data_IF_378366498670
#
_entry.id   IF_378366498670
#
_cell.length_a   1.000
_cell.length_b   1.000
_cell.length_c   1.000
_cell.angle_alpha   90.00
_cell.angle_beta   90.00
_cell.angle_gamma   90.00
#
_symmetry.space_group_name_H-M   'P 1'
#
loop_
_entity.id
_entity.type
_entity.pdbx_description
1 polymer ?
#
# COMPACT_ATOMS: atom_id res chain seq x y z
N UNK A 1 -18.71 -20.22 -3.75
CA UNK A 1 -18.19 -20.07 -4.89
C UNK A 1 -17.75 -18.68 -5.09
N UNK A 2 -16.83 -18.69 -5.72
CA UNK A 2 -15.60 -17.84 -5.62
C UNK A 2 -16.21 -16.40 -6.77
N UNK A 3 -15.56 -15.54 -6.32
CA UNK A 3 -15.91 -13.89 -6.96
C UNK A 3 -15.20 -14.76 -8.53
N UNK A 4 -16.28 -14.05 -9.34
CA UNK A 4 -14.94 -13.97 -10.72
C UNK A 4 -14.37 -12.50 -11.23
N UNK A 5 -13.60 -12.56 -12.35
CA UNK A 5 -13.05 -11.50 -12.07
C UNK A 5 -13.91 -10.37 -12.84
N UNK A 6 -15.01 -10.38 -13.40
CA UNK A 6 -16.34 -9.20 -14.07
C UNK A 6 -16.91 -9.31 -12.69
N UNK A 7 -16.67 -9.77 -11.34
CA UNK A 7 -17.62 -9.32 -10.50
C UNK A 7 -16.81 -8.73 -9.81
N UNK A 8 -15.28 -8.63 -9.61
CA UNK A 8 -14.45 -7.85 -9.33
C UNK A 8 -14.30 -6.48 -10.29
N UNK A 9 -14.26 -6.10 -11.14
CA UNK A 9 -14.19 -5.57 -12.14
C UNK A 9 -15.89 -4.63 -11.18
N UNK A 10 -16.66 -5.28 -11.65
CA UNK A 10 -17.99 -3.95 -10.74
C UNK A 10 -17.65 -3.95 -9.92
N UNK A 11 -17.15 -4.41 -8.74
CA UNK A 11 -16.69 -3.62 -7.46
C UNK A 11 -16.13 -2.54 -7.63
N UNK A 12 -15.01 -2.52 -8.30
CA UNK A 12 -13.85 -1.61 -8.81
C UNK A 12 -14.60 -0.33 -9.26
N UNK A 13 -15.68 -0.48 -10.47
CA UNK A 13 -16.24 0.38 -11.21
C UNK A 13 -17.22 1.15 -9.95
N UNK A 14 -17.75 0.54 -9.03
CA UNK A 14 -18.77 0.91 -8.49
C UNK A 14 -17.78 1.86 -7.23
N UNK A 15 -17.12 1.38 -7.12
CA UNK A 15 -15.82 2.19 -6.08
C UNK A 15 -15.74 3.39 -6.58
N UNK A 16 -16.03 3.94 -7.78
CA UNK A 16 -15.37 5.21 -8.47
C UNK A 16 -16.34 5.94 -9.04
N UNK A 17 -18.02 5.20 -8.43
CA UNK A 17 -19.09 6.05 -8.73
C UNK A 17 -19.02 7.35 -8.01
N UNK A 18 -19.46 8.40 -8.88
CA UNK A 18 -19.76 9.57 -8.68
C UNK A 18 -18.66 10.44 -8.21
N UNK A 19 -17.24 10.42 -8.33
CA UNK A 19 -16.18 10.87 -8.12
C UNK A 19 -15.36 10.90 -9.28
N UNK A 20 -15.03 12.26 -8.72
CA UNK A 20 -14.30 13.07 -10.08
C UNK A 20 -12.90 13.02 -9.90
N UNK A 21 -12.33 11.72 -10.45
CA UNK A 21 -10.37 11.37 -9.84
C UNK A 21 -9.64 12.40 -11.29
N UNK A 22 -9.12 13.13 -10.55
CA UNK A 22 -7.49 13.64 -11.33
C UNK A 22 -6.30 12.89 -11.14
N UNK A 23 -6.09 12.80 -9.81
CA UNK A 23 -4.97 12.19 -9.68
C UNK A 23 -5.08 11.23 -8.87
N UNK A 24 -4.95 9.64 -8.87
CA UNK A 24 -4.43 8.69 -8.07
C UNK A 24 -2.92 8.22 -7.76
N UNK A 25 -3.11 7.20 -6.34
CA UNK A 25 -1.96 6.73 -5.80
C UNK A 25 -2.25 5.69 -5.69
N UNK A 26 -1.97 4.25 -6.91
CA UNK A 26 -2.32 2.93 -6.15
C UNK A 26 -0.98 2.78 -5.28
N UNK A 27 -1.42 1.70 -4.05
CA UNK A 27 -0.50 1.09 -3.37
C UNK A 27 -0.89 -0.37 -3.25
N UNK A 28 -0.61 -1.45 -4.54
CA UNK A 28 -0.81 -2.63 -4.31
C UNK A 28 0.60 -2.98 -3.20
N UNK A 29 0.16 -4.28 -2.97
CA UNK A 29 1.68 -5.51 -2.19
C UNK A 29 2.71 -5.09 -3.13
N UNK A 30 3.91 -5.60 -2.62
CA UNK A 30 4.79 -6.19 -3.76
C UNK A 30 4.69 -7.42 -4.06
N UNK A 31 5.53 -7.86 -4.76
CA UNK A 31 5.96 -9.38 -5.47
C UNK A 31 6.06 -10.07 -4.86
N UNK A 32 5.72 -10.42 -3.45
CA UNK A 32 6.27 -11.46 -2.25
C UNK A 32 4.64 -11.57 -2.41
N UNK A 33 4.21 -11.17 -2.57
CA UNK A 33 2.07 -11.32 -2.50
C UNK A 33 1.93 -11.12 -3.72
N UNK A 34 2.20 -12.08 -4.56
CA UNK A 34 1.74 -12.09 -6.26
C UNK A 34 0.27 -13.04 -6.38
N UNK A 35 -0.13 -14.20 -5.42
CA UNK A 35 -1.19 -14.47 -5.57
C UNK A 35 -2.37 -14.26 -4.49
N UNK A 36 -2.22 -12.58 -4.66
CA UNK A 36 -3.15 -11.93 -3.69
C UNK A 36 -4.62 -11.04 -4.25
N UNK A 37 -3.46 -11.75 -5.76
CA UNK A 37 -5.27 -10.72 -6.71
C UNK A 37 -4.65 -9.39 -6.64
N UNK A 38 -3.73 -8.47 -5.97
CA UNK A 38 -3.85 -7.46 -5.71
C UNK A 38 -3.28 -6.83 -6.77
N UNK A 39 -2.10 -7.17 -7.78
CA UNK A 39 -1.85 -7.25 -9.31
C UNK A 39 -2.81 -6.80 -10.21
N UNK A 40 -3.50 -7.80 -10.34
CA UNK A 40 -4.90 -8.00 -11.23
C UNK A 40 -5.96 -7.01 -11.04
N UNK A 41 -6.24 -6.47 -9.68
CA UNK A 41 -6.78 -5.52 -9.14
C UNK A 41 -6.51 -4.28 -9.13
N UNK A 42 -5.07 -4.00 -9.23
CA UNK A 42 -4.32 -2.50 -9.41
C UNK A 42 -4.44 -2.28 -10.45
N UNK A 43 -4.06 -3.31 -11.64
CA UNK A 43 -4.57 -3.23 -13.02
C UNK A 43 -5.75 -2.75 -13.14
N UNK A 44 -6.86 -3.05 -12.95
CA UNK A 44 -8.24 -2.90 -13.31
C UNK A 44 -8.51 -1.58 -13.24
N UNK A 45 -7.91 -1.18 -11.43
CA UNK A 45 -7.82 0.36 -11.39
C UNK A 45 -7.03 1.30 -12.19
N UNK A 46 -6.02 1.04 -12.71
CA UNK A 46 -5.07 1.65 -13.58
C UNK A 46 -6.01 2.26 -14.68
N UNK A 47 -6.45 0.79 -15.58
CA UNK A 47 -6.78 0.86 -16.95
C UNK A 47 -8.21 2.29 -16.49
N UNK A 48 -9.05 1.68 -15.75
CA UNK A 48 -10.58 2.10 -15.67
C UNK A 48 -9.92 4.23 -14.87
N UNK A 49 -9.32 4.18 -14.59
CA UNK A 49 -9.13 5.57 -13.95
C UNK A 49 -8.11 6.35 -14.87
N UNK A 50 -7.32 5.54 -15.82
CA UNK A 50 -7.26 6.17 -17.06
C UNK A 50 -8.14 6.45 -18.14
N UNK A 51 -8.38 5.55 -18.45
CA UNK A 51 -10.00 5.31 -19.17
C UNK A 51 -10.32 6.79 -19.36
N UNK A 52 -10.79 7.25 -17.49
CA UNK A 52 -11.17 8.16 -17.26
C UNK A 52 -10.48 9.36 -17.25
N UNK A 53 -9.22 9.52 -18.11
CA UNK A 53 -8.56 10.57 -17.93
C UNK A 53 -7.55 11.41 -16.59
N UNK A 54 -7.89 10.28 -15.60
CA UNK A 54 -7.08 10.23 -14.32
C UNK A 54 -5.33 10.18 -14.59
N UNK A 55 -4.35 10.96 -13.96
CA UNK A 55 -2.98 10.84 -13.95
C UNK A 55 -2.85 9.71 -12.47
N UNK A 56 -2.52 8.39 -13.28
CA UNK A 56 -2.42 7.27 -11.98
C UNK A 56 -0.81 7.25 -11.93
N UNK A 57 -0.30 7.46 -10.97
CA UNK A 57 0.62 6.61 -10.26
C UNK A 57 0.30 5.71 -9.25
N UNK A 58 1.61 4.73 -9.40
CA UNK A 58 1.41 3.30 -8.49
C UNK A 58 2.95 2.93 -8.28
N UNK A 59 2.50 3.00 -6.49
CA UNK A 59 4.18 2.46 -5.85
C UNK A 59 3.59 1.64 -5.30
N UNK A 60 4.22 0.39 -5.28
CA UNK A 60 4.21 -1.18 -4.70
C UNK A 60 4.38 -0.76 -2.92
N UNK A 61 3.59 -1.38 -2.15
CA UNK A 61 4.11 -1.31 -0.45
C UNK A 61 5.45 -2.12 -0.37
N UNK A 62 6.64 -1.51 -0.44
CA UNK A 62 7.97 -2.36 -0.78
C UNK A 62 7.93 -2.56 1.15
N UNK A 63 8.03 -2.10 1.70
CA UNK A 63 8.22 -1.44 3.22
C UNK A 63 9.97 -1.86 3.08
N UNK A 64 10.73 -2.98 3.90
CA UNK A 64 12.21 -2.61 2.97
C UNK A 64 12.63 -4.19 1.94
N UNK A 65 11.68 -4.52 1.59
CA UNK A 65 11.79 -5.34 0.46
C UNK A 65 12.42 -4.91 -0.90
N UNK A 66 13.31 -5.34 -1.90
CA UNK A 66 13.73 -5.10 -2.97
C UNK A 66 12.55 -4.45 -3.86
N UNK A 67 12.67 -3.54 -4.97
CA UNK A 67 11.94 -3.50 -5.66
C UNK A 67 11.05 -4.63 -7.15
N UNK A 68 10.25 -4.62 -7.51
CA UNK A 68 10.20 -5.60 -8.38
C UNK A 68 10.66 -5.01 -9.82
N UNK A 69 11.50 -6.66 -10.45
CA UNK A 69 11.99 -6.21 -11.57
C UNK A 69 11.12 -6.27 -12.94
N UNK A 70 11.30 -5.59 -14.05
CA UNK A 70 10.76 -5.29 -15.57
C UNK A 70 9.75 -6.68 -15.27
N UNK A 71 10.13 -7.62 -15.64
CA UNK A 71 9.88 -8.85 -15.68
C UNK A 71 8.73 -9.53 -14.39
N UNK A 72 9.05 -9.26 -13.12
CA UNK A 72 7.98 -8.93 -12.08
C UNK A 72 6.79 -8.62 -11.74
N UNK A 73 7.39 -7.23 -12.29
CA UNK A 73 5.91 -6.03 -12.57
C UNK A 73 5.35 -6.60 -13.40
N UNK A 74 5.67 -7.40 -14.98
CA UNK A 74 4.90 -8.01 -16.14
C UNK A 74 3.95 -8.96 -15.47
N UNK A 75 4.25 -9.90 -15.05
CA UNK A 75 3.67 -10.75 -14.37
C UNK A 75 2.59 -10.52 -12.61
N UNK A 76 3.08 -9.41 -12.22
CA UNK A 76 2.25 -8.94 -11.37
C UNK A 76 1.03 -8.39 -11.64
N UNK A 77 1.12 -7.19 -12.86
CA UNK A 77 0.13 -6.85 -13.19
C UNK A 77 -0.67 -7.26 -14.54
N UNK A 78 0.20 -8.45 -15.34
CA UNK A 78 -0.19 -8.76 -16.48
C UNK A 78 -0.05 -7.99 -17.69
N UNK A 79 1.12 -7.31 -17.80
CA UNK A 79 1.48 -6.25 -18.78
C UNK A 79 0.29 -4.84 -19.09
N UNK A 80 -0.58 -4.84 -18.11
CA UNK A 80 -1.38 -3.57 -18.13
C UNK A 80 -0.47 -1.93 -17.28
N UNK A 81 0.29 -2.32 -16.71
CA UNK A 81 0.98 -1.07 -16.19
C UNK A 81 2.18 -1.24 -16.56
N UNK A 82 2.57 -0.39 -17.32
CA UNK A 82 4.08 0.23 -17.81
C UNK A 82 5.15 0.39 -16.69
N UNK A 83 6.05 -0.36 -16.84
CA UNK A 83 7.13 -0.58 -15.69
C UNK A 83 7.83 1.28 -15.15
N UNK A 84 7.49 1.97 -15.92
CA UNK A 84 7.99 3.38 -16.17
C UNK A 84 7.37 4.53 -15.43
N UNK A 85 6.13 3.69 -14.94
CA UNK A 85 4.66 4.02 -13.80
C UNK A 85 5.19 3.77 -12.79
N UNK A 86 5.95 2.53 -12.47
CA UNK A 86 5.88 2.52 -10.99
C UNK A 86 6.86 3.17 -10.32
N UNK A 87 6.67 3.61 -8.90
CA UNK A 87 7.68 4.08 -8.14
C UNK A 87 8.02 3.93 -7.04
N UNK A 88 9.29 3.68 -7.34
CA UNK A 88 9.81 2.77 -5.99
C UNK A 88 9.63 3.67 -4.47
N UNK A 89 9.56 2.77 -3.52
CA UNK A 89 9.24 3.45 -2.31
C UNK A 89 10.47 3.56 -1.63
N UNK A 90 11.64 4.38 -0.89
CA UNK A 90 12.57 4.27 -0.58
C UNK A 90 12.38 4.68 1.21
N UNK A 91 11.98 3.75 1.76
CA UNK A 91 11.95 4.05 3.20
C UNK A 91 12.92 4.40 4.01
N UNK A 92 14.31 4.93 3.65
CA UNK A 92 15.37 5.95 4.41
C UNK A 92 15.19 6.91 4.05
N UNK A 93 14.72 7.39 2.66
CA UNK A 93 14.32 9.02 2.12
C UNK A 93 13.13 9.64 1.79
N UNK A 94 12.25 9.04 1.18
CA UNK A 94 10.97 9.21 0.90
C UNK A 94 9.95 9.44 2.43
N UNK A 95 10.44 9.42 3.27
CA UNK A 95 9.89 9.60 4.46
C UNK A 95 9.32 10.84 5.04
N UNK A 96 8.04 11.10 5.40
CA UNK A 96 7.94 11.93 6.54
C UNK A 96 7.35 11.69 7.74
N UNK A 97 7.90 12.93 8.65
CA UNK A 97 7.61 11.98 9.92
C UNK A 97 5.83 12.84 10.18
N UNK A 98 4.91 12.04 10.82
CA UNK A 98 3.57 12.53 10.73
C UNK A 98 3.68 13.00 12.54
N UNK A 99 4.20 12.25 13.56
CA UNK A 99 3.82 12.34 15.15
C UNK A 99 4.36 10.94 15.71
N UNK A 100 4.20 10.50 16.52
CA UNK A 100 4.12 9.69 17.59
C UNK A 100 2.74 8.81 17.99
N UNK A 101 3.60 7.20 18.11
CA UNK A 101 2.22 6.98 18.91
C UNK A 101 2.85 7.15 20.34
N UNK A 102 1.61 7.42 21.66
CA UNK A 102 2.56 7.18 22.97
C UNK A 102 3.17 6.12 23.36
N UNK A 103 4.00 6.56 24.22
CA UNK A 103 4.64 5.13 24.60
C UNK A 103 3.41 4.64 25.61
N UNK A 104 3.06 5.38 26.07
CA UNK A 104 1.56 5.19 27.30
C UNK A 104 0.49 4.37 26.75
N UNK A 105 0.00 4.26 25.29
CA UNK A 105 -0.04 3.58 24.89
C UNK A 105 0.12 2.34 23.92
N UNK A 106 1.34 2.09 23.73
CA UNK A 106 2.21 1.18 23.66
C UNK A 106 2.39 0.20 24.41
N UNK A 107 2.48 0.49 25.88
CA UNK A 107 2.82 -0.07 26.71
C UNK A 107 1.22 -0.66 27.41
N UNK A 108 -0.02 -0.34 26.91
CA UNK A 108 -1.06 -0.35 26.99
C UNK A 108 -1.34 -1.80 25.83
N UNK A 109 -1.09 -1.47 24.90
CA UNK A 109 -1.13 -2.39 23.74
C UNK A 109 -0.37 -3.93 24.06
N UNK A 110 0.65 -3.57 24.56
CA UNK A 110 1.69 -4.45 24.47
C UNK A 110 2.14 -5.60 26.25
N UNK A 111 0.94 -5.21 27.11
CA UNK A 111 0.94 -5.21 28.54
C UNK A 111 2.09 -5.08 29.14
N UNK A 112 2.88 -4.06 29.03
CA UNK A 112 3.95 -3.46 29.62
C UNK A 112 5.41 -3.97 29.22
N UNK A 113 5.44 -4.66 27.87
CA UNK A 113 6.36 -4.93 26.95
C UNK A 113 7.31 -4.41 26.30
N UNK A 114 6.56 -3.06 26.16
CA UNK A 114 7.24 -1.72 25.06
C UNK A 114 6.48 -0.44 25.59
N UNK A 115 7.21 0.34 26.27
CA UNK A 115 6.45 2.07 26.36
C UNK A 115 7.61 2.65 25.92
N UNK A 116 8.12 2.90 24.82
CA UNK A 116 8.85 3.83 23.59
C UNK A 116 7.94 4.19 22.60
N UNK A 117 7.36 5.42 22.61
CA UNK A 117 7.02 6.17 21.93
C UNK A 117 7.16 5.37 20.00
N UNK A 118 6.15 5.50 19.32
CA UNK A 118 6.75 4.68 18.11
C UNK A 118 6.42 6.18 16.98
N UNK A 119 7.66 6.13 15.62
CA UNK A 119 7.63 7.31 15.31
C UNK A 119 6.65 6.91 13.90
N UNK A 120 5.25 7.79 13.62
CA UNK A 120 4.59 7.22 12.04
C UNK A 120 5.24 8.13 11.51
N UNK A 121 5.73 6.79 10.58
CA UNK A 121 6.67 7.81 9.24
C UNK A 121 5.93 7.27 8.22
N UNK A 122 5.49 7.70 6.99
CA UNK A 122 4.90 7.52 5.69
C UNK A 122 5.78 8.02 4.55
N UNK A 123 5.52 7.24 3.46
CA UNK A 123 5.78 8.21 1.98
C UNK A 123 5.65 9.75 1.99
N UNK A 124 6.30 10.51 1.47
CA UNK A 124 5.93 11.78 1.92
C UNK A 124 4.88 12.07 0.27
N UNK A 125 4.42 11.26 -0.34
CA UNK A 125 3.55 11.18 -1.60
C UNK A 125 1.92 10.98 -1.05
N UNK A 126 2.46 10.34 -0.06
CA UNK A 126 0.80 9.88 0.60
C UNK A 126 -0.01 11.05 1.39
N UNK A 127 1.01 12.19 1.88
CA UNK A 127 0.70 13.13 2.45
C UNK A 127 0.62 14.52 1.92
N UNK A 128 1.40 14.70 0.77
CA UNK A 128 1.40 15.60 -0.70
C UNK A 128 0.29 16.66 -0.53
N UNK A 129 -0.79 15.64 -0.72
CA UNK A 129 -2.37 16.67 -1.28
C UNK A 129 -2.63 16.49 -2.78
N UNK A 130 -1.60 15.86 -3.65
CA UNK A 130 -1.35 15.84 -5.21
C UNK A 130 -2.57 14.71 -5.67
N UNK A 131 -2.74 13.92 -4.83
CA UNK A 131 -3.70 13.04 -5.21
C UNK A 131 -5.19 12.90 -4.52
N UNK A 132 -5.74 13.24 -5.30
CA UNK A 132 -7.28 13.25 -4.68
C UNK A 132 -8.20 11.88 -4.65
N UNK A 133 -7.18 10.82 -4.64
CA UNK A 133 -8.17 9.72 -4.70
C UNK A 133 -6.57 8.66 -4.17
N UNK A 134 -6.31 7.79 -2.81
CA UNK A 134 -5.13 6.96 -2.73
C UNK A 134 -6.01 5.73 -2.57
N UNK A 135 -5.26 4.44 -3.05
CA UNK A 135 -6.13 3.11 -2.91
C UNK A 135 -4.97 2.24 -2.51
N UNK A 136 -5.48 1.53 -1.31
CA UNK A 136 -4.88 0.68 -0.53
C UNK A 136 -5.37 -0.83 -1.30
N UNK A 137 -4.39 -1.52 -1.95
CA UNK A 137 -4.80 -2.69 -2.34
C UNK A 137 -4.21 -4.13 -2.27
N UNK A 138 -4.80 -5.28 -1.50
CA UNK A 138 -4.04 -6.01 -0.88
C UNK A 138 -5.16 -7.20 -0.12
N UNK A 139 -4.45 -8.25 -0.12
CA UNK A 139 -4.82 -9.42 0.59
C UNK A 139 -5.25 -9.16 1.84
N UNK A 140 -6.63 -9.15 2.93
CA UNK A 140 -6.19 -9.51 4.33
C UNK A 140 -6.12 -10.61 4.80
N UNK A 141 -4.98 -10.82 5.44
CA UNK A 141 -4.98 -12.43 6.06
C UNK A 141 -4.11 -11.85 7.31
N UNK A 142 -3.88 -12.96 8.16
CA UNK A 142 -2.77 -12.74 9.43
C UNK A 142 -1.73 -12.97 8.74
N UNK A 143 -0.80 -11.81 9.57
CA UNK A 143 0.62 -11.87 9.64
C UNK A 143 1.08 -12.62 10.70
N UNK A 144 2.33 -12.91 9.72
CA UNK A 144 3.35 -13.69 11.11
C UNK A 144 3.95 -12.88 12.16
N UNK A 145 3.87 -11.44 12.21
CA UNK A 145 4.87 -10.80 12.85
C UNK A 145 3.64 -9.36 13.48
N UNK A 146 3.36 -8.67 12.36
CA UNK A 146 2.64 -7.35 12.31
C UNK A 146 0.61 -7.31 12.42
N UNK A 147 -0.02 -8.85 13.26
CA UNK A 147 -1.06 -9.09 13.28
C UNK A 147 -1.91 -9.03 11.81
N UNK A 148 -2.45 -8.13 10.91
CA UNK A 148 -2.97 -8.51 9.58
C UNK A 148 -2.31 -7.80 8.90
N UNK A 149 -2.04 -8.41 7.76
CA UNK A 149 -1.63 -7.57 6.07
C UNK A 149 -2.64 -6.91 5.69
N UNK A 150 -2.00 -6.18 4.75
CA UNK A 150 -2.32 -4.64 3.98
C UNK A 150 -3.47 -4.07 5.70
N UNK A 151 -4.65 -3.32 5.05
CA UNK A 151 -5.16 -2.15 5.97
C UNK A 151 -4.23 -1.09 6.09
N UNK A 152 -3.75 -0.64 7.56
CA UNK A 152 -2.78 0.48 8.08
C UNK A 152 -1.06 -0.23 7.98
N UNK A 153 -1.12 -1.23 8.09
CA UNK A 153 0.11 -1.73 7.56
C UNK A 153 0.57 -1.62 6.70
N UNK A 154 -0.47 -1.56 5.20
CA UNK A 154 0.30 -1.36 3.87
C UNK A 154 0.90 -0.03 3.73
N UNK A 155 0.35 1.02 4.80
CA UNK A 155 0.78 2.65 4.37
C UNK A 155 1.44 2.90 5.37
N UNK A 156 1.56 1.88 6.28
CA UNK A 156 2.10 2.43 7.73
C UNK A 156 3.83 1.17 7.40
N UNK A 157 3.63 0.32 7.11
CA UNK A 157 4.29 -0.22 7.10
C UNK A 157 5.15 -0.77 5.59
N UNK A 158 4.49 -0.71 5.09
CA UNK A 158 4.51 -1.06 3.55
C UNK A 158 5.10 0.70 2.49
N UNK A 159 4.55 1.41 3.25
CA UNK A 159 5.25 2.60 2.71
C UNK A 159 5.75 3.50 3.83
N UNK A 160 6.27 3.08 5.37
CA UNK A 160 6.69 3.41 5.94
C UNK A 160 8.05 3.66 6.12
N UNK A 161 8.63 4.33 7.00
CA UNK A 161 10.29 4.70 7.52
C UNK A 161 10.64 3.42 8.33
N UNK A 162 12.28 3.29 8.23
CA UNK A 162 12.76 2.51 8.75
C UNK A 162 12.41 2.47 10.54
N UNK A 163 12.09 3.57 11.11
CA UNK A 163 11.90 3.47 12.69
C UNK A 163 10.68 2.69 12.66
N UNK A 164 9.45 3.52 12.08
CA UNK A 164 8.35 2.68 12.28
C UNK A 164 8.35 0.99 11.57
N UNK A 165 8.36 0.82 10.76
CA UNK A 165 9.01 -0.57 10.50
C UNK A 165 9.58 -1.58 11.84
N UNK A 166 10.87 -1.07 12.07
CA UNK A 166 11.39 -2.06 13.22
C UNK A 166 10.33 -1.66 14.51
N UNK A 167 10.20 -0.67 14.86
CA UNK A 167 8.98 -0.85 16.27
C UNK A 167 7.48 -1.59 16.43
N UNK A 168 7.10 -1.58 14.54
CA UNK A 168 6.05 -2.43 14.85
C UNK A 168 6.58 -3.91 14.71
N UNK A 169 7.61 -4.30 14.61
CA UNK A 169 8.18 -6.35 14.16
C UNK A 169 8.22 -5.71 15.57
N UNK A 170 8.83 -5.14 16.50
CA UNK A 170 9.28 -4.83 17.59
C UNK A 170 8.51 -5.60 18.68
N UNK A 171 6.85 -5.12 18.29
CA UNK A 171 5.91 -4.72 19.24
C UNK A 171 4.96 -5.96 18.59
N UNK A 172 4.90 -6.61 17.36
CA UNK A 172 4.14 -8.23 16.60
C UNK A 172 4.86 -9.26 17.49
#
# INVERSE_FOLDING_TARGET
MGLTNRDVQKIVENSLENRTIKRALLIPPDFTRLHSCGGVICAMYYELLTQRGAVVDVMPALGSHEPMTREQAEQFFGGAIPYEKLIVHNWRRDVVLLGYVPGEYVAKVSDGIMDEPIPVEVNRRIVSGEYNLIVSIGQVVPHEVAGMANYSKNIFVGCGGSAMISASHMLG
#
